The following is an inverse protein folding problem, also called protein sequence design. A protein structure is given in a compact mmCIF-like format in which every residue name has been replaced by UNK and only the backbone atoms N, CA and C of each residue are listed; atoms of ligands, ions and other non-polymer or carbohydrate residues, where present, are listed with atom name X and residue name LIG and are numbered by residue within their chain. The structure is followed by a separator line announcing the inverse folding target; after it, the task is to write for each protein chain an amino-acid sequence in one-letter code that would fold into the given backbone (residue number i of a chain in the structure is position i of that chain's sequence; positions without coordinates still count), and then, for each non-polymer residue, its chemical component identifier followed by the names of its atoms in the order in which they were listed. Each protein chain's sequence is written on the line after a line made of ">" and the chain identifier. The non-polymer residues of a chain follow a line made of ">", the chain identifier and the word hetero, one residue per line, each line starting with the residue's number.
data_IF_708171022890
#
_entry.id   IF_708171022890
#
_cell.length_a   1.000
_cell.length_b   1.000
_cell.length_c   1.000
_cell.angle_alpha   90.00
_cell.angle_beta   90.00
_cell.angle_gamma   90.00
#
_symmetry.space_group_name_H-M   'P 1'
#
loop_
_entity.id
_entity.type
_entity.pdbx_description
1 polymer ?
#
# COMPACT_ATOMS: atom_id res chain seq x y z
N UNK A 1 31.03 33.70 -98.22
CA UNK A 1 32.37 34.89 -97.09
C UNK A 1 32.92 34.48 -96.09
N UNK A 2 34.45 33.64 -96.36
CA UNK A 2 34.94 33.23 -95.23
C UNK A 2 35.29 33.47 -94.16
N UNK A 3 35.81 33.35 -93.26
CA UNK A 3 36.76 33.50 -92.19
C UNK A 3 36.93 32.31 -91.17
N UNK A 4 38.35 32.04 -91.26
CA UNK A 4 38.98 31.29 -90.59
C UNK A 4 39.22 30.78 -89.31
N UNK A 5 39.46 29.67 -88.95
CA UNK A 5 39.61 28.92 -87.67
C UNK A 5 40.81 29.69 -86.75
N UNK A 6 41.06 29.50 -85.91
CA UNK A 6 42.26 30.05 -84.96
C UNK A 6 42.46 28.76 -83.45
N UNK A 7 42.75 27.44 -83.86
CA UNK A 7 43.16 26.59 -82.52
C UNK A 7 44.39 26.90 -81.64
N UNK A 8 43.94 27.09 -80.28
CA UNK A 8 45.26 26.93 -79.70
C UNK A 8 44.75 26.36 -78.76
N UNK A 9 45.98 25.30 -78.61
CA UNK A 9 46.42 23.91 -78.01
C UNK A 9 46.20 24.36 -76.33
N UNK A 10 46.12 24.15 -75.30
CA UNK A 10 46.25 24.06 -73.96
C UNK A 10 46.64 22.90 -73.27
N UNK A 11 48.02 22.63 -73.12
CA UNK A 11 48.29 21.49 -72.27
C UNK A 11 47.85 21.48 -70.78
N UNK A 12 46.94 20.68 -70.21
CA UNK A 12 46.66 20.61 -69.09
C UNK A 12 47.61 19.38 -68.06
N UNK A 13 48.20 19.99 -67.65
CA UNK A 13 49.20 19.18 -66.09
C UNK A 13 47.98 18.30 -65.26
N UNK A 14 48.15 17.25 -65.37
CA UNK A 14 47.24 16.21 -64.68
C UNK A 14 48.27 16.72 -63.11
N UNK A 15 47.79 17.30 -62.18
CA UNK A 15 47.89 16.97 -60.42
C UNK A 15 47.35 15.65 -60.02
N UNK A 16 47.66 14.83 -59.71
CA UNK A 16 46.60 13.82 -58.97
C UNK A 16 46.97 13.83 -57.60
N UNK A 17 45.67 14.33 -57.23
CA UNK A 17 45.45 14.06 -55.60
C UNK A 17 45.45 12.76 -55.33
N UNK A 18 46.30 12.57 -54.46
CA UNK A 18 46.11 10.68 -53.76
C UNK A 18 44.79 11.52 -52.37
N UNK A 19 43.29 11.17 -52.54
CA UNK A 19 42.97 11.10 -51.56
C UNK A 19 43.05 9.93 -50.74
N UNK A 20 43.93 10.02 -49.64
CA UNK A 20 43.66 9.09 -48.61
C UNK A 20 42.27 8.56 -47.92
N UNK A 21 42.05 7.45 -48.04
CA UNK A 21 40.42 7.02 -47.00
C UNK A 21 40.83 7.21 -46.05
N UNK A 22 40.40 7.58 -45.27
CA UNK A 22 40.20 7.75 -43.64
C UNK A 22 39.44 6.65 -43.46
N UNK A 23 39.91 5.85 -42.49
CA UNK A 23 38.78 4.79 -42.48
C UNK A 23 37.91 5.48 -41.17
N UNK A 24 36.50 5.70 -42.12
CA UNK A 24 35.20 5.86 -40.92
C UNK A 24 35.33 4.99 -40.22
N UNK A 25 35.66 5.44 -38.72
CA UNK A 25 35.42 4.68 -37.10
C UNK A 25 33.41 4.93 -37.21
N UNK A 26 32.97 3.68 -37.66
CA UNK A 26 31.85 3.00 -37.16
C UNK A 26 31.37 3.44 -35.57
N UNK A 27 31.22 4.95 -35.21
CA UNK A 27 30.63 5.11 -34.05
C UNK A 27 29.53 3.97 -34.12
N UNK A 28 29.81 2.56 -32.94
CA UNK A 28 28.28 2.02 -32.32
C UNK A 28 27.90 3.00 -31.75
N UNK A 29 26.66 3.36 -32.31
CA UNK A 29 25.97 5.03 -31.36
C UNK A 29 24.51 4.17 -30.96
N UNK A 30 24.30 2.66 -30.76
CA UNK A 30 23.07 1.93 -30.50
C UNK A 30 23.23 1.49 -28.97
N UNK A 31 24.02 2.22 -28.28
CA UNK A 31 23.62 2.37 -26.59
C UNK A 31 22.56 3.47 -26.14
N UNK A 32 21.59 3.12 -25.92
CA UNK A 32 20.63 3.54 -25.39
C UNK A 32 21.16 4.64 -24.29
N UNK A 33 20.73 5.82 -24.17
CA UNK A 33 21.30 6.89 -23.25
C UNK A 33 21.44 6.34 -21.74
N UNK A 34 22.00 6.14 -20.94
CA UNK A 34 22.45 5.41 -19.78
C UNK A 34 21.00 5.97 -19.07
N UNK A 35 20.25 6.12 -18.28
CA UNK A 35 19.34 6.63 -17.05
C UNK A 35 20.12 7.10 -15.72
N UNK A 36 19.76 8.35 -15.70
CA UNK A 36 20.27 9.57 -14.67
C UNK A 36 20.21 9.09 -13.26
N UNK A 37 20.99 9.22 -12.78
CA UNK A 37 20.90 9.14 -11.58
C UNK A 37 19.34 9.66 -10.68
N UNK A 38 19.32 11.10 -11.13
CA UNK A 38 18.11 11.69 -10.14
C UNK A 38 16.92 11.19 -10.97
N UNK A 39 16.40 10.31 -12.21
CA UNK A 39 15.59 9.49 -12.60
C UNK A 39 15.11 8.52 -11.48
N UNK A 40 16.61 7.46 -11.70
CA UNK A 40 16.80 6.46 -10.74
C UNK A 40 15.91 6.72 -9.29
N UNK A 41 16.37 7.90 -8.63
CA UNK A 41 16.16 8.22 -7.27
C UNK A 41 14.81 8.61 -7.43
N UNK A 42 14.33 9.50 -8.49
CA UNK A 42 12.68 9.60 -8.56
C UNK A 42 11.80 8.14 -8.69
N UNK A 43 12.36 7.56 -9.69
CA UNK A 43 11.84 5.69 -10.01
C UNK A 43 11.73 5.40 -8.40
N UNK A 44 12.92 5.04 -7.59
CA UNK A 44 12.91 4.63 -6.41
C UNK A 44 11.71 4.84 -5.73
N UNK A 45 11.84 6.68 -5.12
CA UNK A 45 10.88 6.86 -4.58
C UNK A 45 9.45 6.72 -5.05
N UNK A 46 8.91 6.55 -5.96
CA UNK A 46 7.51 6.34 -6.70
C UNK A 46 7.64 4.93 -6.47
N UNK A 47 8.65 4.21 -6.35
CA UNK A 47 8.11 2.77 -5.76
C UNK A 47 7.81 2.13 -4.60
N UNK A 48 8.78 3.38 -3.67
CA UNK A 48 8.17 3.81 -2.74
C UNK A 48 6.58 4.42 -2.04
N UNK A 49 6.34 5.05 -2.69
CA UNK A 49 4.81 5.42 -3.07
C UNK A 49 3.58 4.45 -3.55
N UNK A 50 4.39 3.54 -3.96
CA UNK A 50 3.32 2.47 -4.37
C UNK A 50 3.98 1.10 -3.51
N UNK A 51 3.88 1.42 -2.38
CA UNK A 51 4.52 -0.22 -1.71
C UNK A 51 4.89 -1.17 -2.43
N UNK A 52 5.81 -1.29 -3.43
CA UNK A 52 5.80 -2.43 -4.31
C UNK A 52 6.49 -3.84 -3.76
N UNK A 53 7.35 -3.03 -2.76
CA UNK A 53 8.54 -4.40 -1.83
C UNK A 53 7.64 -5.06 -1.21
N UNK A 54 6.69 -4.54 -0.60
CA UNK A 54 6.10 -5.02 0.68
C UNK A 54 5.29 -6.56 -0.09
N UNK A 55 4.88 -6.39 -1.37
CA UNK A 55 3.74 -7.28 -1.89
C UNK A 55 4.77 -8.34 -2.82
N UNK A 56 6.20 -7.62 -3.31
CA UNK A 56 7.27 -8.38 -3.96
C UNK A 56 8.47 -8.90 -3.27
N UNK A 57 8.36 -9.11 -2.37
CA UNK A 57 9.46 -9.66 -1.21
C UNK A 57 8.65 -10.72 -0.34
N UNK A 58 8.75 -11.73 -0.43
CA UNK A 58 9.07 -12.76 0.62
C UNK A 58 9.54 -12.67 1.66
N UNK A 59 8.75 -13.30 2.66
CA UNK A 59 9.84 -13.45 4.20
C UNK A 59 11.15 -14.02 3.53
N UNK A 60 12.12 -13.37 4.15
CA UNK A 60 13.31 -13.88 4.21
C UNK A 60 14.10 -14.43 2.65
N UNK A 61 13.38 -13.32 2.10
CA UNK A 61 13.85 -13.22 0.42
C UNK A 61 14.84 -11.99 0.04
N UNK A 62 15.17 -12.25 -1.25
CA UNK A 62 15.68 -11.13 -1.23
C UNK A 62 14.64 -9.99 -1.71
N UNK A 63 14.74 -8.09 -1.86
CA UNK A 63 13.92 -7.17 -2.43
C UNK A 63 13.42 -7.51 -3.97
N UNK A 64 12.24 -7.63 -4.39
CA UNK A 64 11.72 -7.42 -5.63
C UNK A 64 11.60 -8.81 -6.33
N UNK A 65 12.44 -9.84 -5.50
CA UNK A 65 11.88 -11.16 -6.11
C UNK A 65 10.81 -12.08 -6.01
N UNK A 66 9.75 -11.61 -5.29
CA UNK A 66 8.73 -12.15 -5.13
C UNK A 66 7.91 -13.12 -4.69
N UNK A 67 7.40 -14.30 -4.76
CA UNK A 67 7.17 -15.32 -4.08
C UNK A 67 6.18 -15.09 -2.43
N UNK A 68 6.11 -13.66 -2.26
CA UNK A 68 4.92 -13.87 -1.20
C UNK A 68 3.38 -14.38 -1.51
N UNK A 69 2.88 -15.45 -0.88
CA UNK A 69 1.09 -15.88 -0.94
C UNK A 69 0.07 -14.61 -0.24
N UNK A 70 -0.55 -14.28 -0.94
CA UNK A 70 -1.62 -13.81 -0.77
C UNK A 70 -3.11 -14.14 -0.98
N UNK A 71 -3.47 -14.97 0.40
CA UNK A 71 -4.73 -15.50 0.55
C UNK A 71 -5.91 -14.70 -0.02
N UNK A 72 -6.47 -15.35 -0.56
CA UNK A 72 -8.02 -14.47 -0.98
C UNK A 72 -9.03 -16.24 -0.96
N UNK A 73 -10.45 -15.20 -1.06
CA UNK A 73 -10.90 -16.08 -0.44
C UNK A 73 -11.20 -17.40 -1.95
N UNK A 74 -10.44 -16.92 -2.71
CA UNK A 74 -10.60 -17.78 -4.05
C UNK A 74 -9.37 -19.01 -4.58
N UNK A 75 -8.46 -18.57 -3.56
CA UNK A 75 -7.40 -19.38 -3.45
C UNK A 75 -5.85 -18.46 -2.86
N UNK A 76 -5.05 -19.16 -3.07
CA UNK A 76 -3.45 -18.34 -2.83
C UNK A 76 -3.16 -17.65 -4.16
N UNK A 77 -2.83 -16.57 -4.44
CA UNK A 77 -1.84 -15.48 -5.24
C UNK A 77 -0.70 -15.76 -5.26
N UNK A 78 0.18 -16.09 -5.90
CA UNK A 78 1.90 -15.93 -5.37
C UNK A 78 2.15 -14.80 -6.22
N UNK A 79 3.15 -13.50 -6.04
CA UNK A 79 3.46 -12.40 -6.14
C UNK A 79 4.85 -12.63 -6.90
N UNK A 80 4.70 -12.10 -8.53
CA UNK A 80 5.86 -12.62 -9.41
C UNK A 80 7.43 -11.70 -8.67
N UNK A 81 8.78 -12.29 -9.46
CA UNK A 81 10.16 -11.67 -9.06
C UNK A 81 9.67 -10.76 -10.29
N UNK A 82 9.90 -9.12 -9.92
CA UNK A 82 10.02 -8.05 -10.49
C UNK A 82 11.64 -7.55 -10.84
N UNK A 83 12.58 -8.25 -10.07
CA UNK A 83 13.96 -7.73 -10.60
C UNK A 83 13.88 -8.12 -12.07
N UNK A 84 15.19 -7.17 -12.62
CA UNK A 84 15.33 -7.41 -14.48
C UNK A 84 16.00 -8.37 -14.89
N UNK A 85 15.97 -9.65 -14.32
CA UNK A 85 15.92 -11.02 -14.42
C UNK A 85 15.25 -11.20 -15.47
N UNK A 86 16.03 -11.55 -16.63
CA UNK A 86 15.18 -12.20 -17.66
C UNK A 86 14.98 -13.46 -17.89
N UNK A 87 13.75 -14.24 -18.32
CA UNK A 87 12.97 -15.20 -17.94
C UNK A 87 12.63 -15.80 -16.68
N UNK A 88 12.96 -14.91 -15.70
CA UNK A 88 12.12 -14.92 -14.63
C UNK A 88 11.81 -14.04 -13.68
N UNK A 89 12.09 -12.85 -14.44
CA UNK A 89 11.52 -11.76 -13.59
C UNK A 89 10.93 -10.68 -14.85
N UNK A 90 10.82 -9.39 -14.96
CA UNK A 90 10.32 -8.24 -15.89
C UNK A 90 11.32 -7.76 -17.09
N UNK A 91 12.50 -8.75 -16.65
CA UNK A 91 13.81 -8.22 -17.46
C UNK A 91 13.95 -8.22 -19.08
N UNK A 92 12.54 -8.97 -19.55
CA UNK A 92 12.09 -8.88 -21.06
C UNK A 92 11.37 -7.68 -21.43
N UNK A 93 10.41 -7.00 -20.52
CA UNK A 93 9.61 -6.08 -20.67
C UNK A 93 9.36 -5.25 -21.62
N UNK A 94 9.58 -4.74 -22.78
CA UNK A 94 9.24 -3.45 -22.88
C UNK A 94 8.31 -2.16 -22.15
N UNK A 95 8.70 -1.02 -22.48
CA UNK A 95 8.15 0.08 -21.98
C UNK A 95 6.57 -0.38 -22.01
N UNK A 96 6.33 -0.15 -23.66
CA UNK A 96 4.79 -0.68 -23.67
C UNK A 96 4.24 -1.89 -22.94
N UNK A 97 5.02 -3.09 -22.75
CA UNK A 97 4.33 -3.77 -22.00
C UNK A 97 3.99 -3.81 -20.58
N UNK A 98 5.30 -3.14 -19.99
CA UNK A 98 5.24 -2.45 -18.34
C UNK A 98 4.27 -1.82 -17.98
N UNK A 99 4.01 -0.43 -18.82
CA UNK A 99 2.71 0.20 -18.89
C UNK A 99 1.47 -0.47 -19.80
N UNK A 100 1.14 -1.19 -20.14
CA UNK A 100 0.04 -2.11 -20.48
C UNK A 100 -0.17 -2.85 -19.21
N UNK A 101 0.55 -3.50 -18.45
CA UNK A 101 0.65 -4.32 -17.13
C UNK A 101 0.53 -3.84 -16.06
N UNK A 102 0.76 -2.34 -15.79
CA UNK A 102 0.38 -2.10 -14.92
C UNK A 102 -1.11 -0.99 -14.81
N UNK A 103 -1.56 -0.67 -16.49
CA UNK A 103 -2.34 0.53 -16.34
C UNK A 103 -4.36 -0.28 -17.09
N UNK A 104 -3.23 -1.54 -17.85
CA UNK A 104 -4.82 -2.24 -18.09
C UNK A 104 -4.87 -3.65 -17.31
N UNK A 105 -3.79 -3.94 -16.67
CA UNK A 105 -3.46 -5.24 -16.03
C UNK A 105 -3.57 -6.88 -17.04
N UNK A 106 -2.73 -6.16 -18.05
CA UNK A 106 -2.30 -7.23 -19.32
C UNK A 106 -1.19 -7.87 -18.97
N UNK A 107 -0.68 -9.09 -19.13
CA UNK A 107 0.58 -9.20 -19.05
C UNK A 107 1.31 -9.32 -20.63
N UNK A 108 2.25 -9.41 -20.84
CA UNK A 108 2.98 -9.77 -21.93
C UNK A 108 2.27 -10.78 -23.29
N UNK A 109 2.34 -11.84 -22.55
CA UNK A 109 1.20 -13.38 -22.83
C UNK A 109 -0.30 -12.54 -23.41
N UNK A 110 -0.57 -11.79 -22.95
CA UNK A 110 -1.67 -10.86 -22.97
C UNK A 110 -2.97 -11.46 -22.32
N UNK A 111 -2.74 -12.00 -21.36
CA UNK A 111 -4.04 -12.42 -20.22
C UNK A 111 -3.99 -11.72 -19.55
N UNK A 112 -5.25 -11.16 -18.79
CA UNK A 112 -5.15 -10.51 -17.61
C UNK A 112 -4.64 -11.20 -16.63
N UNK A 113 -4.16 -9.83 -15.23
CA UNK A 113 -3.64 -10.45 -14.50
C UNK A 113 -4.78 -10.50 -13.42
N UNK A 114 -4.40 -11.13 -12.23
CA UNK A 114 -5.77 -10.67 -11.23
C UNK A 114 -5.55 -9.61 -10.47
N UNK A 115 -6.24 -9.10 -9.73
CA UNK A 115 -6.55 -7.41 -9.43
C UNK A 115 -6.00 -7.73 -8.28
N UNK A 116 -5.11 -8.21 -7.52
CA UNK A 116 -4.17 -8.64 -6.34
C UNK A 116 -3.18 -7.65 -6.89
N UNK A 117 -2.75 -7.53 -8.16
CA UNK A 117 -1.91 -6.45 -8.48
C UNK A 117 -3.46 -5.30 -8.92
N UNK A 118 -2.30 -4.44 -7.73
CA UNK A 118 -3.72 -2.89 -7.99
C UNK A 118 -3.28 -2.03 -9.35
N UNK A 119 -3.89 -2.94 -10.33
CA UNK A 119 -3.94 -1.95 -11.79
C UNK A 119 -5.37 -0.74 -12.05
N UNK A 120 -6.38 -1.38 -11.26
CA UNK A 120 -7.45 -0.29 -10.97
C UNK A 120 -7.27 0.94 -10.44
N UNK A 121 -5.63 0.93 -9.91
CA UNK A 121 -5.60 1.99 -9.21
C UNK A 121 -4.71 2.81 -10.47
N UNK A 122 -3.57 1.59 -10.67
CA UNK A 122 -2.20 1.93 -11.06
C UNK A 122 -2.74 2.18 -12.63
N UNK A 123 -3.83 2.49 -13.58
CA UNK A 123 -4.56 2.96 -14.45
C UNK A 123 -4.22 4.60 -14.44
N UNK A 124 -4.54 5.14 -13.02
CA UNK A 124 -4.54 6.75 -13.13
C UNK A 124 -2.54 6.83 -12.62
N UNK A 125 -2.02 6.63 -12.78
CA UNK A 125 -0.71 7.02 -12.42
C UNK A 125 0.06 6.78 -14.45
N UNK A 126 0.52 8.58 -14.08
CA UNK A 126 1.15 9.11 -14.95
C UNK A 126 2.19 7.74 -15.83
N UNK A 127 2.29 7.68 -17.33
CA UNK A 127 3.34 6.91 -17.82
C UNK A 127 4.91 7.73 -17.57
N UNK A 128 4.68 8.70 -17.59
CA UNK A 128 6.29 9.01 -17.36
C UNK A 128 7.10 8.32 -15.60
N UNK A 129 6.03 8.30 -14.58
CA UNK A 129 5.97 7.76 -13.47
C UNK A 129 6.23 6.22 -13.53
N UNK A 130 5.38 5.51 -14.37
CA UNK A 130 5.20 4.13 -14.44
C UNK A 130 7.14 3.57 -14.77
N UNK A 131 6.96 4.50 -15.93
CA UNK A 131 8.39 4.35 -16.53
C UNK A 131 9.37 4.53 -15.64
N UNK A 132 9.58 5.74 -14.54
CA UNK A 132 11.01 5.78 -14.14
C UNK A 132 10.90 4.61 -12.76
N UNK A 133 9.25 4.14 -12.26
CA UNK A 133 9.51 3.25 -11.54
C UNK A 133 10.18 1.58 -12.36
N UNK A 134 9.55 1.64 -13.72
CA UNK A 134 10.60 0.38 -14.39
C UNK A 134 12.14 0.47 -13.96
N UNK A 135 12.63 2.19 -14.57
CA UNK A 135 13.89 2.29 -15.13
C UNK A 135 14.48 2.30 -13.35
N UNK A 136 13.90 2.12 -12.53
CA UNK A 136 14.74 1.90 -11.22
C UNK A 136 14.76 0.38 -10.84
N UNK A 137 13.61 -0.52 -11.03
CA UNK A 137 13.50 -1.55 -11.14
C UNK A 137 14.38 -2.62 -12.42
N UNK A 138 14.71 -1.99 -13.29
CA UNK A 138 15.79 -2.65 -14.04
C UNK A 138 17.52 -2.19 -13.87
N UNK A 139 17.54 -1.01 -12.47
CA UNK A 139 19.09 -0.63 -11.93
C UNK A 139 19.35 -2.21 -11.07
N UNK A 140 18.21 -2.80 -10.44
CA UNK A 140 18.71 -3.61 -9.70
C UNK A 140 19.05 -5.03 -9.92
N UNK A 141 19.75 -5.67 -9.14
CA UNK A 141 20.57 -6.92 -9.57
C UNK A 141 19.39 -7.95 -9.40
N UNK A 142 19.43 -8.90 -10.73
CA UNK A 142 18.57 -9.60 -10.98
C UNK A 142 18.22 -10.96 -9.90
N UNK A 143 17.86 -11.38 -10.17
CA UNK A 143 16.99 -12.50 -9.04
C UNK A 143 16.75 -13.77 -9.69
N UNK A 144 17.30 -14.79 -9.86
CA UNK A 144 16.73 -16.13 -10.39
C UNK A 144 15.69 -16.88 -9.39
N UNK A 145 15.65 -16.18 -8.99
CA UNK A 145 14.29 -16.58 -7.58
C UNK A 145 12.79 -16.67 -8.64
N UNK A 146 12.12 -18.33 -8.58
CA UNK A 146 10.89 -18.57 -9.16
C UNK A 146 9.48 -18.81 -8.28
N UNK A 147 9.25 -17.76 -8.57
CA UNK A 147 8.15 -18.08 -6.91
C UNK A 147 7.09 -19.27 -7.11
N UNK A 148 6.43 -19.15 -6.13
CA UNK A 148 5.20 -19.89 -6.64
C UNK A 148 4.12 -20.25 -7.39
N UNK A 149 3.78 -21.20 -8.33
CA UNK A 149 2.63 -20.87 -9.09
C UNK A 149 1.11 -20.54 -8.21
N UNK A 150 0.05 -19.53 -8.71
CA UNK A 150 -0.49 -19.37 -8.03
C UNK A 150 -1.43 -20.25 -7.97
N UNK A 151 -2.21 -20.50 -6.77
CA UNK A 151 -3.54 -21.63 -7.02
C UNK A 151 -4.87 -21.47 -6.52
N UNK A 152 -5.72 -20.82 -7.50
CA UNK A 152 -6.85 -20.85 -7.54
C UNK A 152 -7.77 -21.73 -7.92
N UNK A 153 -8.92 -22.12 -7.04
CA UNK A 153 -10.02 -22.86 -7.55
C UNK A 153 -10.69 -22.92 -8.76
N UNK A 154 -11.04 -23.62 -9.47
CA UNK A 154 -11.96 -23.15 -10.69
C UNK A 154 -13.17 -22.60 -10.17
N UNK A 155 -13.69 -21.68 -10.95
CA UNK A 155 -13.38 -21.45 -12.13
C UNK A 155 -12.17 -20.37 -12.05
N UNK A 156 -11.87 -19.70 -10.45
CA UNK A 156 -10.94 -18.26 -10.66
C UNK A 156 -9.75 -18.71 -10.90
N UNK A 157 -9.05 -19.85 -11.48
CA UNK A 157 -8.21 -20.37 -12.22
C UNK A 157 -8.11 -19.33 -13.65
N UNK A 158 -9.10 -19.58 -14.35
CA UNK A 158 -9.22 -18.97 -15.72
C UNK A 158 -9.53 -18.19 -15.50
N UNK A 159 -7.70 -17.10 -16.47
CA UNK A 159 -7.13 -15.97 -16.41
C UNK A 159 -7.97 -15.43 -17.45
N UNK A 160 -8.64 -15.67 -18.65
CA UNK A 160 -9.34 -15.30 -19.37
C UNK A 160 -10.76 -14.99 -18.84
N UNK A 161 -11.26 -15.36 -17.97
CA UNK A 161 -12.55 -14.39 -17.65
C UNK A 161 -12.36 -13.52 -16.37
N UNK A 162 -11.42 -13.08 -16.66
CA UNK A 162 -10.53 -11.68 -15.92
C UNK A 162 -11.07 -10.43 -17.41
N UNK A 163 -10.94 -10.89 -18.50
CA UNK A 163 -11.89 -10.05 -19.27
C UNK A 163 -13.37 -9.13 -19.12
N UNK A 164 -14.20 -10.16 -18.65
CA UNK A 164 -15.25 -9.98 -18.08
C UNK A 164 -15.38 -8.86 -16.90
N UNK A 165 -14.37 -9.29 -16.31
CA UNK A 165 -14.02 -8.69 -14.64
C UNK A 165 -13.52 -7.30 -15.35
N UNK A 166 -12.74 -7.12 -15.88
CA UNK A 166 -12.53 -5.80 -16.88
C UNK A 166 -12.90 -4.80 -17.44
N UNK A 167 -13.78 -5.78 -17.46
CA UNK A 167 -15.04 -4.67 -18.39
C UNK A 167 -15.87 -4.17 -17.57
N UNK A 168 -16.34 -5.19 -16.60
CA UNK A 168 -17.51 -4.59 -15.69
C UNK A 168 -17.07 -3.46 -14.36
N UNK A 169 -15.71 -3.75 -13.98
CA UNK A 169 -15.22 -3.09 -12.85
C UNK A 169 -14.14 -1.86 -13.25
N UNK A 170 -12.73 -2.62 -14.07
CA UNK A 170 -12.10 -1.57 -14.28
C UNK A 170 -12.26 0.12 -14.80
N UNK A 171 -12.26 0.72 -14.45
CA UNK A 171 -12.69 2.30 -14.94
C UNK A 171 -10.94 2.64 -15.50
N UNK A 172 -10.52 2.66 -16.70
CA UNK A 172 -9.73 2.97 -17.47
C UNK A 172 -9.42 4.48 -17.64
N UNK A 173 -8.36 4.94 -17.08
CA UNK A 173 -7.95 6.62 -17.63
C UNK A 173 -6.74 6.96 -16.11
N UNK A 174 -5.78 7.59 -17.04
CA UNK A 174 -5.10 8.49 -15.98
C UNK A 174 -5.51 9.52 -15.19
N UNK A 175 -5.16 9.80 -14.10
CA UNK A 175 -5.40 10.70 -13.16
C UNK A 175 -5.13 12.45 -13.89
N UNK A 176 -6.82 13.19 -13.77
CA UNK A 176 -6.62 14.58 -14.14
C UNK A 176 -7.19 15.42 -13.17
N UNK A 177 -6.14 16.26 -12.88
CA UNK A 177 -6.41 17.25 -11.78
C UNK A 177 -7.27 18.24 -11.91
N UNK A 178 -8.09 17.99 -10.61
CA UNK A 178 -9.62 18.84 -10.63
C UNK A 178 -9.21 20.43 -10.47
N UNK A 179 -9.56 20.97 -11.76
CA UNK A 179 -9.22 22.33 -11.52
C UNK A 179 -9.78 23.66 -10.18
N UNK A 180 -10.66 23.35 -9.71
CA UNK A 180 -11.24 23.46 -8.68
C UNK A 180 -10.32 23.69 -7.50
N UNK A 181 -9.17 22.92 -7.29
CA UNK A 181 -8.94 22.11 -5.79
C UNK A 181 -7.57 22.67 -6.14
N UNK A 182 -6.55 23.07 -5.36
CA UNK A 182 -5.32 23.61 -4.81
C UNK A 182 -4.43 22.12 -5.27
N UNK A 183 -3.00 22.55 -5.91
CA UNK A 183 -2.19 21.89 -6.27
C UNK A 183 -1.65 20.69 -5.50
N UNK A 184 -1.79 20.99 -3.84
CA UNK A 184 -1.48 20.17 -2.44
C UNK A 184 -2.84 19.10 -2.52
N UNK A 185 -3.72 19.57 -2.89
CA UNK A 185 -4.91 18.20 -3.07
C UNK A 185 -5.00 17.35 -4.05
N UNK A 186 -4.50 18.12 -5.08
CA UNK A 186 -4.69 17.21 -6.84
C UNK A 186 -3.31 16.32 -6.37
N UNK A 187 -2.12 16.76 -5.73
CA UNK A 187 -0.73 15.99 -5.27
C UNK A 187 -1.52 14.22 -4.58
N UNK A 188 -2.20 15.16 -3.37
CA UNK A 188 -2.60 13.92 -2.54
C UNK A 188 -3.65 12.98 -3.46
N UNK A 189 -4.88 13.64 -3.96
CA UNK A 189 -5.37 12.85 -4.86
C UNK A 189 -4.84 11.64 -5.68
N UNK A 190 -3.74 12.35 -6.27
CA UNK A 190 -2.92 11.68 -7.31
C UNK A 190 -2.04 9.99 -6.71
N UNK A 191 -1.52 10.38 -5.31
CA UNK A 191 -0.81 9.41 -4.32
C UNK A 191 -2.27 8.89 -3.48
N UNK A 192 -2.58 8.89 -3.38
CA UNK A 192 -4.17 7.91 -2.46
C UNK A 192 -4.57 7.45 -3.68
N UNK A 193 -5.25 7.93 -4.82
CA UNK A 193 -5.73 7.02 -5.65
C UNK A 193 -5.26 6.47 -6.59
N UNK A 194 -4.03 6.50 -6.92
CA UNK A 194 -3.11 5.79 -7.69
C UNK A 194 -1.92 5.07 -6.96
N UNK A 195 -0.30 5.47 -6.67
CA UNK A 195 0.32 4.45 -6.22
C UNK A 195 -0.02 3.85 -4.83
N UNK A 196 -0.60 4.57 -4.22
CA UNK A 196 -0.61 4.28 -2.75
C UNK A 196 -2.13 3.44 -2.56
N UNK A 197 -2.88 3.32 -3.74
CA UNK A 197 -3.72 2.30 -3.61
C UNK A 197 -4.30 2.57 -2.14
N UNK A 198 -4.85 3.02 -1.24
CA UNK A 198 -5.37 2.98 -0.19
C UNK A 198 -6.78 2.81 -0.28
N UNK A 199 -7.65 2.75 -1.27
CA UNK A 199 -8.94 2.39 -1.77
C UNK A 199 -9.07 0.79 -1.79
N UNK A 200 -7.87 0.11 -2.21
CA UNK A 200 -7.42 -1.41 -1.97
C UNK A 200 -8.11 -2.07 -0.93
N UNK A 201 -7.64 -1.53 0.23
CA UNK A 201 -8.15 -1.71 1.19
C UNK A 201 -9.16 -1.04 2.32
N UNK A 202 -9.03 -0.30 2.18
CA UNK A 202 -9.77 0.69 2.62
C UNK A 202 -11.70 1.17 2.10
N UNK A 203 -11.90 0.51 1.02
CA UNK A 203 -13.05 0.29 0.20
C UNK A 203 -13.89 -1.30 0.33
N UNK A 204 -15.19 -0.97 0.62
CA UNK A 204 -15.62 -2.65 1.02
C UNK A 204 -15.48 -3.37 -1.28
N UNK A 205 -15.47 -4.62 -0.42
CA UNK A 205 -15.36 -5.15 -2.05
C UNK A 205 -16.93 -5.77 -2.26
N UNK A 206 -17.31 -6.63 -3.12
CA UNK A 206 -18.33 -7.51 -3.74
C UNK A 206 -18.03 -8.62 -3.94
N UNK A 207 -19.19 -9.54 -4.26
CA UNK A 207 -18.81 -10.88 -4.55
C UNK A 207 -17.94 -11.19 -5.80
N UNK A 208 -17.73 -10.28 -6.84
CA UNK A 208 -16.56 -10.86 -7.58
C UNK A 208 -15.05 -10.08 -7.18
N UNK A 209 -14.92 -9.56 -5.84
CA UNK A 209 -13.66 -9.24 -5.38
C UNK A 209 -13.55 -7.98 -6.16
N UNK A 210 -14.25 -6.86 -6.59
CA UNK A 210 -13.96 -5.64 -6.99
C UNK A 210 -14.51 -4.54 -6.09
N UNK A 211 -13.92 -3.68 -5.71
CA UNK A 211 -14.46 -2.83 -4.77
C UNK A 211 -15.46 -2.00 -5.49
N UNK A 212 -16.54 -1.39 -4.36
CA UNK A 212 -17.91 -0.88 -4.71
C UNK A 212 -17.36 1.04 -4.49
N UNK A 213 -17.51 1.24 -5.62
CA UNK A 213 -17.00 2.63 -5.86
C UNK A 213 -18.04 3.82 -5.33
N UNK A 214 -19.25 3.34 -4.98
CA UNK A 214 -19.86 4.05 -4.21
C UNK A 214 -19.86 3.98 -2.76
N UNK A 215 -19.37 3.11 -2.08
CA UNK A 215 -18.63 3.31 -0.78
C UNK A 215 -17.44 3.45 -0.76
N UNK A 216 -16.79 3.89 -1.59
CA UNK A 216 -14.83 4.14 -2.01
C UNK A 216 -14.67 5.24 -0.83
N UNK A 217 -13.31 4.33 -0.04
CA UNK A 217 -12.84 4.63 1.33
C UNK A 217 -13.71 4.71 2.53
N UNK A 218 -14.78 3.65 2.80
CA UNK A 218 -15.41 3.69 3.46
C UNK A 218 -15.06 2.38 4.70
N UNK A 219 -14.10 1.94 4.54
CA UNK A 219 -13.67 0.98 5.62
C UNK A 219 -13.64 -0.33 5.07
N UNK A 220 -13.21 -1.34 5.26
CA UNK A 220 -13.29 -2.82 4.92
C UNK A 220 -12.76 -3.73 5.93
N UNK A 221 -13.32 -4.87 6.01
CA UNK A 221 -12.00 -6.21 6.80
C UNK A 221 -11.21 -7.02 5.45
N UNK A 222 -9.94 -6.43 5.88
CA UNK A 222 -9.19 -7.53 4.87
C UNK A 222 -8.08 -8.03 5.63
N UNK A 223 -8.11 -9.23 5.22
CA UNK A 223 -7.11 -10.53 5.96
C UNK A 223 -7.52 -11.02 7.53
N UNK A 224 -8.76 -10.38 7.61
CA UNK A 224 -9.78 -10.53 9.16
C UNK A 224 -9.19 -9.23 9.81
N UNK A 225 -8.44 -8.37 9.37
CA UNK A 225 -8.29 -6.75 9.73
C UNK A 225 -8.91 -5.82 9.48
N UNK A 226 -9.84 -4.85 10.21
CA UNK A 226 -10.43 -3.97 9.39
C UNK A 226 -9.89 -2.59 9.25
N UNK A 227 -9.91 -2.51 8.25
CA UNK A 227 -8.84 -1.32 7.65
C UNK A 227 -10.04 0.26 7.78
N UNK A 228 -10.01 1.30 8.81
CA UNK A 228 -11.01 1.78 8.56
C UNK A 228 -11.44 3.20 7.83
N UNK A 229 -12.84 3.64 8.21
CA UNK A 229 -13.22 5.07 7.39
C UNK A 229 -11.90 6.05 6.96
N UNK A 230 -11.83 6.42 5.97
CA UNK A 230 -10.67 7.40 5.32
C UNK A 230 -11.83 8.89 4.92
N UNK A 231 -13.15 8.72 4.89
CA UNK A 231 -13.52 10.11 4.79
C UNK A 231 -13.92 10.86 6.09
N UNK A 232 -14.48 11.98 5.74
CA UNK A 232 -15.18 12.49 6.73
C UNK A 232 -16.01 12.46 7.51
N UNK A 233 -16.35 11.42 7.80
CA UNK A 233 -17.31 10.62 8.75
C UNK A 233 -17.08 10.70 10.62
N UNK A 234 -17.67 10.71 11.73
CA UNK A 234 -17.74 11.67 12.46
C UNK A 234 -17.06 10.71 13.85
N UNK A 235 -18.17 9.52 13.63
CA UNK A 235 -17.89 8.38 14.41
C UNK A 235 -16.78 7.44 14.22
N UNK A 236 -16.26 7.18 13.09
CA UNK A 236 -15.05 6.01 12.78
C UNK A 236 -14.45 6.68 11.47
N UNK A 237 -14.70 7.86 11.07
CA UNK A 237 -13.91 8.83 9.88
C UNK A 237 -12.96 9.51 10.33
N UNK A 238 -12.37 10.15 9.55
CA UNK A 238 -10.95 11.39 9.59
C UNK A 238 -11.97 12.77 10.38
N UNK A 239 -13.09 12.93 10.60
CA UNK A 239 -13.38 13.76 11.01
C UNK A 239 -12.81 14.58 11.78
N UNK A 240 -12.75 14.21 12.94
CA UNK A 240 -11.87 14.77 14.24
C UNK A 240 -10.48 14.84 13.86
N UNK A 241 -9.54 14.30 13.08
CA UNK A 241 -8.34 14.11 13.00
C UNK A 241 -7.97 15.48 12.19
N UNK A 242 -6.84 16.35 12.58
CA UNK A 242 -6.20 17.31 11.72
C UNK A 242 -5.44 16.80 10.65
N UNK A 243 -4.80 17.79 9.59
CA UNK A 243 -4.10 17.78 8.73
C UNK A 243 -2.96 17.05 8.86
N UNK A 244 -2.09 18.14 10.05
CA UNK A 244 -1.37 17.40 10.61
C UNK A 244 -1.02 16.38 11.65
N UNK A 245 -2.25 15.81 12.53
CA UNK A 245 -2.01 14.16 12.86
C UNK A 245 -2.43 13.34 12.12
N UNK A 246 -2.94 13.68 10.97
CA UNK A 246 -3.08 12.37 9.96
C UNK A 246 -1.91 12.26 9.32
N UNK A 247 -1.01 13.21 8.97
CA UNK A 247 0.48 13.10 8.35
C UNK A 247 1.10 12.87 9.00
N UNK A 248 1.00 13.20 10.67
CA UNK A 248 1.60 12.33 11.40
C UNK A 248 1.88 10.76 11.47
N UNK A 249 0.39 10.60 11.84
CA UNK A 249 0.05 8.94 11.62
C UNK A 249 0.65 8.23 10.27
N UNK A 250 0.01 9.02 9.16
CA UNK A 250 1.15 8.34 7.88
C UNK A 250 2.35 7.95 7.82
N UNK A 251 3.16 8.95 8.43
CA UNK A 251 4.34 9.41 9.00
C UNK A 251 5.04 8.34 9.68
N UNK A 252 4.30 8.29 10.76
CA UNK A 252 5.15 7.15 12.45
C UNK A 252 3.95 6.17 12.69
N UNK A 253 3.12 5.98 11.86
CA UNK A 253 1.66 4.64 12.50
C UNK A 253 1.32 5.33 13.46
N UNK A 254 1.70 6.65 14.21
CA UNK A 254 0.81 6.66 15.42
C UNK A 254 0.23 7.99 15.65
N UNK A 255 -1.38 7.85 16.29
CA UNK A 255 -1.39 9.65 16.36
C UNK A 255 -1.08 10.04 17.76
N UNK A 256 -0.74 11.08 17.68
CA UNK A 256 -0.56 11.97 19.07
C UNK A 256 -1.47 12.13 20.10
N UNK A 257 -1.16 11.95 21.10
CA UNK A 257 -2.35 12.02 22.34
C UNK A 257 -1.46 13.66 22.10
N UNK A 258 -3.43 14.25 23.16
CA UNK A 258 -3.70 15.72 23.51
C UNK A 258 -2.94 15.57 24.70
N UNK A 259 -3.06 14.88 25.76
CA UNK A 259 -2.82 14.17 27.15
C UNK A 259 -1.16 14.52 26.89
N UNK A 260 -0.25 15.28 27.86
CA UNK A 260 1.42 15.09 28.28
C UNK A 260 1.46 14.01 28.56
N UNK A 261 2.02 13.21 28.20
CA UNK A 261 2.70 11.64 29.03
C UNK A 261 1.70 10.42 28.84
N UNK A 262 0.04 10.42 28.36
CA UNK A 262 -0.02 9.58 28.15
C UNK A 262 0.57 8.62 26.68
N UNK A 263 0.13 7.31 26.02
CA UNK A 263 0.58 7.20 25.08
C UNK A 263 0.16 7.71 23.75
N UNK A 264 0.55 7.24 22.69
CA UNK A 264 -0.36 7.55 21.52
C UNK A 264 -1.74 7.10 21.34
N UNK A 265 -2.78 7.54 21.18
CA UNK A 265 -4.22 7.75 21.20
C UNK A 265 -4.47 6.45 20.05
N UNK A 266 -4.15 6.14 18.81
CA UNK A 266 -3.55 5.02 18.36
C UNK A 266 -2.86 4.67 17.51
N UNK A 267 -2.71 3.37 17.08
CA UNK A 267 -1.69 2.90 16.50
C UNK A 267 -1.76 2.06 15.33
N UNK A 268 -1.12 2.17 13.96
CA UNK A 268 -0.82 1.09 13.00
C UNK A 268 -0.82 -0.08 13.54
N UNK A 269 -1.68 -1.22 12.80
CA UNK A 269 -1.89 -2.18 13.01
C UNK A 269 -1.81 -3.58 12.15
N UNK A 270 -1.25 -4.92 11.83
CA UNK A 270 -1.49 -5.31 10.80
C UNK A 270 -1.00 -4.90 9.80
N UNK A 271 -1.59 -5.12 8.84
CA UNK A 271 -0.70 -4.01 7.09
C UNK A 271 -0.85 -3.25 6.98
N UNK A 272 -1.46 -1.97 7.93
CA UNK A 272 -1.37 -0.94 7.87
C UNK A 272 -0.09 -0.70 8.26
N UNK A 273 0.92 -1.51 9.43
CA UNK A 273 1.93 -0.71 9.74
C UNK A 273 2.82 -1.31 8.85
N UNK A 274 2.94 -2.85 8.50
CA UNK A 274 3.86 -2.80 7.30
C UNK A 274 3.62 -1.46 6.12
N UNK A 275 2.51 -0.97 5.47
CA UNK A 275 2.64 0.10 4.82
C UNK A 275 2.89 1.34 5.35
N UNK A 276 3.05 1.52 6.54
CA UNK A 276 3.69 2.90 7.06
C UNK A 276 5.59 2.15 6.80
N UNK A 277 5.41 1.17 7.59
CA UNK A 277 6.94 0.82 7.70
C UNK A 277 8.01 1.10 6.46
N UNK A 278 7.55 0.37 5.32
CA UNK A 278 7.88 -0.14 3.85
C UNK A 278 7.54 0.94 3.10
N UNK A 279 6.68 1.96 3.13
CA UNK A 279 6.39 3.32 2.57
C UNK A 279 5.96 4.32 2.62
N UNK A 280 5.23 4.41 4.03
CA UNK A 280 4.86 6.25 3.91
C UNK A 280 5.90 6.62 4.75
N UNK A 281 6.59 6.06 5.67
CA UNK A 281 7.76 6.63 6.71
C UNK A 281 8.64 7.23 5.48
N UNK A 282 8.91 6.88 4.53
CA UNK A 282 10.06 6.80 3.29
C UNK A 282 9.76 8.29 2.64
N UNK A 283 8.53 8.54 2.95
CA UNK A 283 8.02 9.39 1.70
C UNK A 283 8.32 11.08 2.30
N UNK A 284 8.30 11.91 1.08
CA UNK A 284 8.35 13.73 2.01
C UNK A 284 7.23 14.04 2.39
N UNK A 285 7.53 14.70 3.60
CA UNK A 285 6.53 15.29 4.35
C UNK A 285 5.73 16.16 3.68
N UNK A 286 5.65 16.69 2.55
CA UNK A 286 5.09 17.56 1.89
C UNK A 286 3.49 16.65 0.69
N UNK A 287 4.29 14.98 0.65
CA UNK A 287 3.48 13.92 0.30
C UNK A 287 2.50 13.85 0.84
N UNK A 288 3.04 13.70 2.58
CA UNK A 288 1.96 12.39 3.53
C UNK A 288 1.06 14.06 3.89
N UNK A 289 1.29 15.34 3.65
CA UNK A 289 0.68 16.42 4.01
C UNK A 289 -0.68 16.47 3.19
N UNK A 290 0.03 16.28 1.74
CA UNK A 290 -1.15 16.60 0.25
C UNK A 290 -1.99 14.93 0.71
N UNK A 291 -1.31 14.07 0.90
CA UNK A 291 -2.67 12.99 1.16
C UNK A 291 -3.23 13.03 2.12
N UNK A 292 -2.44 13.83 3.31
CA UNK A 292 -3.95 14.05 4.73
C UNK A 292 -4.74 15.06 3.83
N UNK A 293 -4.60 16.12 3.48
CA UNK A 293 -5.03 17.56 3.10
C UNK A 293 -6.61 16.65 1.78
N UNK A 294 -6.01 15.70 0.99
CA UNK A 294 -7.02 14.80 0.06
C UNK A 294 -7.77 13.98 1.10
N UNK A 295 -7.61 13.41 1.92
CA UNK A 295 -8.37 12.49 2.57
C UNK A 295 -9.11 13.16 3.92
N UNK A 296 -8.94 14.03 3.91
CA UNK A 296 -9.81 14.99 4.92
C UNK A 296 -11.09 15.83 4.52
N UNK A 297 -10.83 15.83 2.79
CA UNK A 297 -12.26 16.40 1.98
C UNK A 297 -13.05 15.47 1.47
N UNK A 298 -12.70 14.16 1.51
CA UNK A 298 -13.34 12.90 1.15
C UNK A 298 -14.79 12.91 1.75
N UNK A 299 -16.23 13.06 1.09
CA UNK A 299 -17.19 13.34 1.68
C UNK A 299 -17.81 12.49 2.66
N UNK A 300 -18.31 12.22 3.85
CA UNK A 300 -18.82 11.69 4.48
C UNK A 300 -19.51 10.19 3.60
N UNK A 301 -19.24 8.77 4.31
CA UNK A 301 -20.13 7.78 3.59
C UNK A 301 -20.75 7.13 4.47
N UNK A 302 -20.90 7.34 5.83
CA UNK A 302 -22.16 6.50 6.35
C UNK A 302 -22.25 7.98 7.04
N UNK A 303 -23.67 8.16 7.35
CA UNK A 303 -24.48 9.15 7.68
C UNK A 303 -24.37 9.23 9.04
N UNK A 304 -24.36 9.89 10.08
CA UNK A 304 -24.16 9.68 11.64
C UNK A 304 -25.50 9.37 11.82
N UNK A 305 -25.79 7.87 12.90
CA UNK A 305 -26.74 7.62 13.22
C UNK A 305 -27.57 9.03 14.25
N UNK A 306 -28.72 9.21 13.98
CA UNK A 306 -29.49 9.59 14.96
C UNK A 306 -30.33 9.09 15.71
N UNK A 307 -29.92 7.97 16.00
CA UNK A 307 -30.33 7.37 17.68
C UNK A 307 -28.94 7.42 18.06
N UNK A 308 -28.99 8.09 19.25
CA UNK A 308 -27.91 8.20 20.69
C UNK A 308 -27.43 6.36 21.06
N UNK A 309 -26.43 6.67 21.17
CA UNK A 309 -25.43 5.18 21.01
C UNK A 309 -25.95 4.97 22.53
N UNK A 310 -26.45 3.23 22.35
CA UNK A 310 -26.70 2.70 23.50
C UNK A 310 -25.87 2.14 24.22
N UNK A 311 -25.38 2.54 25.69
CA UNK A 311 -24.55 2.16 26.35
C UNK A 311 -24.48 0.55 26.18
N UNK A 312 -22.96 0.14 26.31
CA UNK A 312 -22.67 -1.46 26.29
C UNK A 312 -22.14 -1.71 27.59
N UNK A 313 -23.43 -1.91 28.30
CA UNK A 313 -23.34 -2.44 29.37
C UNK A 313 -22.44 -3.86 29.17
N UNK A 314 -21.51 -4.22 29.89
CA UNK A 314 -20.58 -5.14 30.50
C UNK A 314 -21.61 -6.26 31.82
N UNK A 315 -21.74 -7.60 32.13
CA UNK A 315 -22.34 -7.93 33.30
C UNK A 315 -21.07 -8.07 34.11
N UNK A 316 -21.22 -7.69 35.66
CA UNK A 316 -20.34 -7.57 36.62
C UNK A 316 -19.56 -8.70 36.31
N UNK A 317 -19.65 -9.57 36.02
CA UNK A 317 -19.24 -11.24 36.00
C UNK A 317 -17.63 -11.11 34.87
N UNK A 318 -18.37 -10.43 33.69
CA UNK A 318 -17.52 -10.11 32.27
C UNK A 318 -16.27 -9.22 33.37
N UNK A 319 -16.74 -8.15 33.61
CA UNK A 319 -16.38 -7.10 33.67
C UNK A 319 -15.32 -7.44 34.85
N UNK A 320 -15.40 -8.22 35.84
CA UNK A 320 -14.57 -8.30 37.45
C UNK A 320 -13.55 -9.38 36.13
N UNK A 321 -13.70 -10.03 35.54
CA UNK A 321 -12.81 -11.26 34.90
C UNK A 321 -11.96 -10.84 33.77
N UNK A 322 -12.21 -9.60 33.06
CA UNK A 322 -11.56 -8.59 32.40
C UNK A 322 -10.38 -7.90 32.44
N UNK A 323 -11.73 -7.62 34.00
CA UNK A 323 -10.03 -6.92 34.83
C UNK A 323 -8.97 -6.91 35.25
N UNK A 324 -9.23 -8.65 35.75
CA UNK A 324 -8.05 -9.56 36.17
C UNK A 324 -7.11 -9.94 35.43
N UNK A 325 -7.25 -10.38 33.70
CA UNK A 325 -6.85 -10.16 32.66
C UNK A 325 -5.70 -9.51 32.63
N UNK A 326 -6.80 -8.12 32.63
CA UNK A 326 -6.18 -6.60 31.79
C UNK A 326 -4.85 -6.39 32.96
N UNK A 327 -5.26 -6.85 34.19
CA UNK A 327 -4.21 -6.09 35.30
C UNK A 327 -2.85 -7.28 35.30
N UNK A 328 -3.49 -8.52 35.10
CA UNK A 328 -2.15 -9.40 34.74
C UNK A 328 -1.04 -9.89 33.16
N UNK A 329 -1.91 -8.84 32.43
CA UNK A 329 -1.31 -9.34 31.17
C UNK A 329 -0.90 -7.86 30.74
N UNK A 330 -1.40 -6.67 30.97
CA UNK A 330 -1.67 -5.32 30.09
C UNK A 330 -1.37 -4.28 30.77
N UNK A 331 -1.85 -4.25 31.94
CA UNK A 331 -1.44 -3.39 33.04
C UNK A 331 0.09 -2.15 33.06
N UNK A 332 0.89 -3.28 33.09
CA UNK A 332 2.49 -3.04 33.01
C UNK A 332 2.60 -2.32 32.10
N UNK A 333 2.35 -2.25 30.55
CA UNK A 333 2.70 -1.60 29.47
C UNK A 333 1.73 -0.58 29.68
N UNK A 334 0.18 -1.13 29.24
CA UNK A 334 -0.87 0.41 29.08
C UNK A 334 -1.50 0.97 30.36
N UNK A 335 -0.81 1.14 31.43
CA UNK A 335 -1.11 1.20 32.68
C UNK A 335 -2.56 1.00 32.87
N UNK A 336 -2.83 1.33 34.40
CA UNK A 336 -3.91 0.76 34.81
C UNK A 336 -4.99 1.35 34.74
N UNK A 337 -5.40 2.07 33.83
CA UNK A 337 -6.32 3.12 33.35
C UNK A 337 -6.17 3.27 32.00
N UNK A 338 -5.56 2.45 31.54
CA UNK A 338 -5.28 2.36 29.53
C UNK A 338 -4.97 3.49 29.04
N UNK A 339 -4.20 4.54 30.06
CA UNK A 339 -3.68 5.59 29.07
C UNK A 339 -2.19 5.41 28.01
N UNK A 340 -1.62 4.34 28.56
CA UNK A 340 -0.43 4.28 27.82
C UNK A 340 1.05 4.38 28.41
N UNK A 341 1.82 5.01 27.86
CA UNK A 341 2.54 5.55 28.35
C UNK A 341 3.88 6.00 26.71
N UNK A 342 3.76 7.25 26.81
CA UNK A 342 4.70 7.65 25.80
C UNK A 342 5.99 7.55 25.83
N UNK A 343 6.99 7.46 24.41
CA UNK A 343 6.46 7.10 23.31
C UNK A 343 5.94 5.55 23.32
N UNK A 344 6.02 4.73 24.25
CA UNK A 344 5.87 3.58 23.64
C UNK A 344 5.06 2.49 23.59
N UNK A 345 3.94 3.22 24.63
CA UNK A 345 2.64 2.13 24.70
C UNK A 345 1.73 3.40 24.18
N UNK A 346 1.00 2.75 23.24
CA UNK A 346 -0.53 3.46 22.59
C UNK A 346 -1.41 2.92 24.16
N UNK A 347 -2.27 4.52 24.10
CA UNK A 347 -3.15 4.17 24.74
C UNK A 347 -4.39 3.29 24.48
N UNK A 348 -5.13 2.62 25.25
CA UNK A 348 -6.09 1.74 25.15
C UNK A 348 -7.61 2.79 25.46
N UNK A 349 -7.31 3.51 26.71
CA UNK A 349 -8.33 4.45 26.53
C UNK A 349 -8.67 5.81 25.26
N UNK A 350 -10.05 5.79 24.93
CA UNK A 350 -10.38 6.71 23.79
C UNK A 350 -9.62 5.99 22.38
N UNK A 351 -8.81 5.08 22.20
CA UNK A 351 -8.34 4.41 21.22
C UNK A 351 -9.26 4.16 20.38
N UNK A 352 -9.29 4.80 18.63
CA UNK A 352 -9.89 3.78 17.69
C UNK A 352 -9.72 2.77 17.19
N UNK A 353 -8.77 2.16 17.18
CA UNK A 353 -8.66 0.76 16.83
C UNK A 353 -9.50 -0.18 17.98
N UNK A 354 -9.83 0.38 19.26
CA UNK A 354 -10.00 -0.61 20.62
C UNK A 354 -11.63 -0.21 20.18
N UNK A 355 -11.73 0.82 19.65
CA UNK A 355 -13.85 1.66 20.14
C UNK A 355 -14.43 1.43 18.68
N UNK A 356 -14.02 0.87 17.38
CA UNK A 356 -14.44 0.69 16.43
C UNK A 356 -15.76 -0.41 16.34
N UNK A 357 -16.95 -0.54 15.63
CA UNK A 357 -17.72 -1.18 15.35
C UNK A 357 -17.45 -2.87 15.12
N UNK A 358 -16.13 -2.76 14.51
CA UNK A 358 -15.78 -4.45 14.07
C UNK A 358 -14.24 -4.57 15.27
N UNK A 359 -14.47 -5.97 15.99
CA UNK A 359 -13.65 -5.25 17.17
C UNK A 359 -12.43 -6.54 16.10
N UNK A 360 -12.02 -6.44 14.93
CA UNK A 360 -11.29 -7.21 14.63
C UNK A 360 -9.88 -7.00 14.91
N UNK A 361 -9.49 -5.53 15.24
CA UNK A 361 -7.82 -4.95 15.09
C UNK A 361 -8.02 -5.46 16.58
N UNK A 362 -8.53 -5.16 17.69
CA UNK A 362 -8.29 -5.24 18.82
C UNK A 362 -8.05 -6.89 19.10
N UNK A 363 -8.80 -7.69 18.37
CA UNK A 363 -8.89 -9.06 18.85
C UNK A 363 -7.70 -9.97 18.21
N UNK A 364 -7.77 -9.63 16.93
CA UNK A 364 -5.89 -9.85 15.85
C UNK A 364 -4.61 -9.47 16.92
N UNK A 365 -4.83 -8.04 17.18
CA UNK A 365 -3.75 -7.70 18.00
C UNK A 365 -3.37 -8.61 19.06
N UNK A 366 -4.52 -9.38 20.07
CA UNK A 366 -4.29 -10.07 21.21
C UNK A 366 -3.71 -11.50 20.71
N UNK A 367 -4.21 -11.50 19.63
CA UNK A 367 -3.86 -13.17 18.97
C UNK A 367 -2.77 -13.19 18.71
N UNK A 368 -2.20 -12.24 17.97
CA UNK A 368 -0.91 -12.23 17.34
C UNK A 368 0.29 -11.75 17.74
N UNK A 369 -0.16 -10.46 18.51
CA UNK A 369 0.55 -9.28 18.99
C UNK A 369 0.75 -8.34 18.54
N UNK A 370 1.76 -7.43 18.72
CA UNK A 370 2.40 -6.69 17.70
C UNK A 370 3.81 -6.27 17.44
N UNK A 371 4.20 -6.48 16.32
CA UNK A 371 5.91 -6.70 16.36
C UNK A 371 6.67 -5.07 16.66
N UNK A 372 7.51 -4.56 17.27
CA UNK A 372 8.09 -3.57 16.88
C UNK A 372 8.52 -3.45 15.68
N UNK A 373 8.30 -2.06 15.39
CA UNK A 373 8.96 -1.06 13.93
C UNK A 373 10.33 -1.22 14.42
N UNK A 374 11.37 -1.92 13.84
CA UNK A 374 13.13 -2.17 14.01
C UNK A 374 13.06 -0.61 13.54
N UNK A 375 12.45 0.43 12.82
CA UNK A 375 13.02 1.33 12.33
C UNK A 375 12.51 2.56 13.50
N UNK A 376 11.68 2.35 14.21
CA UNK A 376 11.33 3.40 14.80
C UNK A 376 12.57 3.30 16.42
N UNK A 377 13.40 4.54 16.15
CA UNK A 377 14.57 5.13 16.68
C UNK A 377 14.22 5.17 18.63
N UNK A 378 12.88 4.77 18.74
CA UNK A 378 12.12 4.50 20.25
C UNK A 378 11.47 3.22 20.27
N UNK A 379 11.60 2.00 19.52
CA UNK A 379 10.54 1.15 20.00
C UNK A 379 11.37 -0.21 19.34
N UNK A 380 12.68 -0.19 19.47
CA UNK A 380 13.77 -1.03 18.80
C UNK A 380 13.52 -2.46 19.85
N UNK A 381 12.99 -2.67 20.89
CA UNK A 381 12.96 -3.30 21.79
C UNK A 381 11.33 -3.73 22.58
N UNK A 382 10.52 -2.91 22.08
CA UNK A 382 9.14 -2.93 22.80
C UNK A 382 7.93 -3.82 21.68
N UNK A 383 7.48 -5.02 22.28
CA UNK A 383 6.84 -5.74 21.30
C UNK A 383 5.78 -6.29 22.16
N UNK A 384 4.17 -6.10 21.72
CA UNK A 384 3.51 -6.57 22.02
C UNK A 384 3.76 -7.97 22.22
N UNK A 385 3.28 -8.59 23.24
CA UNK A 385 3.27 -10.23 23.08
C UNK A 385 2.23 -11.05 22.53
N UNK A 386 2.01 -11.93 21.42
CA UNK A 386 0.88 -12.65 20.93
C UNK A 386 0.49 -13.45 22.38
N UNK A 387 -1.04 -13.40 22.96
CA UNK A 387 -1.84 -14.04 23.71
C UNK A 387 -2.31 -15.22 22.72
N UNK A 388 -2.48 -15.78 21.92
CA UNK A 388 -3.19 -16.77 20.92
C UNK A 388 -2.62 -17.98 21.64
N UNK A 389 -1.23 -18.35 22.19
CA UNK A 389 -1.04 -19.48 22.53
C UNK A 389 -1.42 -19.37 24.52
N UNK A 390 -1.64 -18.51 25.00
CA UNK A 390 -1.83 -18.05 26.43
C UNK A 390 -3.28 -18.35 26.87
N UNK A 391 -4.26 -17.78 26.03
CA UNK A 391 -5.57 -16.92 26.50
C UNK A 391 -6.78 -17.68 25.40
N UNK A 392 -7.27 -18.59 26.15
CA UNK A 392 -8.60 -18.93 25.17
C UNK A 392 -9.42 -18.17 24.35
N UNK A 393 -10.21 -18.52 23.52
CA UNK A 393 -11.24 -17.82 22.95
C UNK A 393 -12.36 -16.78 23.99
N UNK A 394 -12.58 -17.42 25.04
CA UNK A 394 -13.52 -17.01 25.49
C UNK A 394 -12.46 -15.71 26.93
N UNK A 395 -11.21 -16.09 27.31
CA UNK A 395 -10.62 -15.20 27.73
C UNK A 395 -10.06 -13.73 26.97
N UNK A 396 -9.49 -14.28 25.46
CA UNK A 396 -9.23 -12.92 24.75
C UNK A 396 -10.76 -12.28 24.41
N UNK A 397 -11.94 -12.96 24.56
CA UNK A 397 -13.03 -12.11 24.45
C UNK A 397 -13.61 -11.43 25.77
N UNK A 398 -13.48 -12.07 26.72
CA UNK A 398 -13.61 -11.30 27.82
C UNK A 398 -12.69 -9.81 28.13
N UNK A 399 -11.59 -10.64 27.72
CA UNK A 399 -10.21 -9.43 28.03
C UNK A 399 -10.53 -8.23 26.60
N UNK A 400 -11.05 -8.50 25.47
CA UNK A 400 -11.23 -7.40 24.45
C UNK A 400 -12.77 -6.40 24.97
N UNK A 401 -13.78 -7.55 25.62
CA UNK A 401 -14.61 -6.50 26.03
C UNK A 401 -14.53 -5.69 26.98
N UNK A 402 -13.85 -6.00 28.45
CA UNK A 402 -12.91 -5.00 29.16
C UNK A 402 -12.97 -4.29 28.59
N UNK A 403 -11.70 -4.26 27.78
CA UNK A 403 -10.98 -3.20 27.30
C UNK A 403 -11.74 -1.76 26.61
N UNK A 404 -12.50 -2.56 25.37
CA UNK A 404 -13.96 -1.66 24.82
C UNK A 404 -15.01 -1.35 25.53
N UNK A 405 -15.05 -1.49 26.62
CA UNK A 405 -16.50 -0.61 27.61
C UNK A 405 -15.14 -0.26 29.10
N UNK A 406 -14.24 0.29 28.76
CA UNK A 406 -13.62 0.84 30.32
C UNK A 406 -13.06 2.05 29.81
N UNK A 407 -12.63 2.74 30.85
CA UNK A 407 -12.12 4.20 31.04
C UNK A 407 -12.75 5.08 30.22
N UNK A 408 -14.02 5.26 29.68
CA UNK A 408 -15.04 6.11 28.55
C UNK A 408 -15.06 5.80 27.33
N UNK A 409 -14.15 4.31 27.01
CA UNK A 409 -14.69 3.53 26.03
C UNK A 409 -15.91 2.90 26.17
N UNK A 410 -16.49 3.04 25.01
CA UNK A 410 -18.27 2.44 24.54
C UNK A 410 -18.34 1.73 23.42
N UNK A 411 -18.03 0.82 23.40
CA UNK A 411 -17.53 -0.15 22.39
C UNK A 411 -18.38 -1.59 22.55
N UNK A 412 -19.29 -2.58 21.78
CA UNK A 412 -19.99 -3.87 21.98
C UNK A 412 -18.88 -4.48 22.61
N UNK A 413 -19.34 -5.78 23.14
CA UNK A 413 -18.61 -6.68 23.91
C UNK A 413 -18.43 -7.81 22.86
N UNK A 414 -16.73 -8.06 22.87
CA UNK A 414 -16.41 -9.47 21.63
C UNK A 414 -17.19 -10.77 22.47
N UNK A 415 -17.84 -11.56 21.06
CA UNK A 415 -17.99 -13.09 21.73
C UNK A 415 -16.64 -13.53 21.36
N UNK A 416 -16.81 -15.02 22.13
CA UNK A 416 -15.49 -16.42 21.77
C UNK A 416 -15.80 -16.61 20.65
N UNK A 417 -17.21 -16.79 19.78
CA UNK A 417 -16.86 -17.38 18.34
C UNK A 417 -16.37 -16.50 17.20
N UNK A 418 -16.42 -14.76 17.55
CA UNK A 418 -15.52 -14.18 16.93
C UNK A 418 -14.32 -14.33 16.97
N UNK A 419 -13.69 -14.52 18.37
CA UNK A 419 -12.26 -14.41 18.51
C UNK A 419 -11.65 -16.07 17.65
N UNK A 420 -12.93 -17.25 17.62
CA UNK A 420 -12.56 -18.41 16.98
C UNK A 420 -12.74 -18.26 15.19
N UNK A 421 -13.55 -17.50 15.00
CA UNK A 421 -13.60 -16.78 13.36
C UNK A 421 -12.00 -16.29 13.11
N UNK A 422 -11.34 -15.36 14.07
CA UNK A 422 -10.18 -14.58 13.81
C UNK A 422 -8.94 -15.36 14.02
N UNK A 423 -9.17 -16.69 15.09
CA UNK A 423 -7.58 -17.01 15.33
C UNK A 423 -7.76 -18.04 13.76
N UNK A 424 -8.64 -18.50 13.40
CA UNK A 424 -9.04 -19.84 11.96
C UNK A 424 -8.75 -18.69 11.37
N UNK A 425 -8.93 -17.68 10.67
CA UNK A 425 -9.08 -16.79 9.27
C UNK A 425 -7.40 -16.90 9.02
N UNK A 426 -7.12 -17.40 7.77
CA UNK A 426 -5.71 -17.43 7.38
C UNK A 426 -4.95 -16.17 7.32
#
# INVERSE_FOLDING_TARGET
>A
MALRTNVLAAMLTAVGFAVAAQPSAAADDDAAPAVSKARLTYGHYMTLAGDCMACHTRPGGKPFEGGLGIDTPFGTIYTPNITPAKGYGIGSFSDAEFLRALHDGIAPDGKPYYPALPYPSYTKVSDADLLAIKDYLFSLEPSRYQPPKTELRWPFSERDLLFGWQELYLKRGRFQPDTDKSEVWNRGAYLVEGLGHCGSCHTPRNLAGATKSADALAGAVVDGWFAPNLTSELSEGLAKWTVDELATYLRTGFAPSEDKGDGPETAALGPMAEVVHESLSKLATSDLQAMAVYLKDQPAKQAPSDQPPVPHQLSAETYTLGHKLYERYCSACHQSHGQGLAPYFPALRGNEAVTLEEPNDIVKTLLLGAPSDPSQAYSAHVVMPSFGTVLNDKQIATLASFIRASWGNDAAPVTAKQVEALRTAP
#
